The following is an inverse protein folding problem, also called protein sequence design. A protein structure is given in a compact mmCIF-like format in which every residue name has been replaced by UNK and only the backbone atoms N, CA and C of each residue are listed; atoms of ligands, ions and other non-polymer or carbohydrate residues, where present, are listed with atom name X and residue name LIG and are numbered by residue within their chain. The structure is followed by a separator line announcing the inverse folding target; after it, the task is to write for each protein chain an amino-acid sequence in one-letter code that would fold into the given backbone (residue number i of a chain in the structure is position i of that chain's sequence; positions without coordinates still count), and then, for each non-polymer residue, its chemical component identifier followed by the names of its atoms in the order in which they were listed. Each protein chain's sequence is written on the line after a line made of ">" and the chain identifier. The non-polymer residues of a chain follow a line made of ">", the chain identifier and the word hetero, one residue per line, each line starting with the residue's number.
data_IF_747860677793
#
_entry.id   IF_747860677793
#
_cell.length_a   1.000
_cell.length_b   1.000
_cell.length_c   1.000
_cell.angle_alpha   90.00
_cell.angle_beta   90.00
_cell.angle_gamma   90.00
#
_symmetry.space_group_name_H-M   'P 1'
#
loop_
_entity.id
_entity.type
_entity.pdbx_description
1 polymer ?
#
# COMPACT_ATOMS: atom_id res chain seq x y z
N UNK A 1 56.71 3.82 -47.68
CA UNK A 1 55.26 2.76 -48.00
C UNK A 1 55.53 3.59 -49.89
N UNK A 2 55.92 2.66 -50.38
CA UNK A 2 56.06 2.90 -52.31
C UNK A 2 54.43 2.31 -52.73
N UNK A 3 53.74 3.04 -53.20
CA UNK A 3 52.35 2.64 -53.00
C UNK A 3 52.39 1.86 -54.92
N UNK A 4 52.33 1.02 -54.62
CA UNK A 4 51.88 0.13 -56.23
C UNK A 4 51.38 1.06 -57.11
N UNK A 5 51.07 1.05 -58.37
CA UNK A 5 50.19 1.71 -59.75
C UNK A 5 49.09 1.69 -59.54
N UNK A 6 48.73 0.38 -59.06
CA UNK A 6 47.03 -0.02 -58.50
C UNK A 6 46.03 0.96 -58.09
N UNK A 7 47.09 0.95 -56.76
CA UNK A 7 46.16 1.79 -56.00
C UNK A 7 45.78 3.21 -56.15
N UNK A 8 47.18 3.96 -56.80
CA UNK A 8 47.02 4.99 -57.06
C UNK A 8 45.80 5.39 -58.13
N UNK A 9 45.72 4.08 -59.17
CA UNK A 9 44.35 4.65 -60.12
C UNK A 9 43.06 4.58 -59.30
N UNK A 10 42.93 3.45 -58.51
CA UNK A 10 41.84 3.47 -57.55
C UNK A 10 41.66 4.48 -56.64
N UNK A 11 42.31 5.11 -55.87
CA UNK A 11 42.42 6.96 -55.23
C UNK A 11 41.62 7.57 -56.62
N UNK A 12 42.32 7.79 -57.45
CA UNK A 12 41.78 8.72 -58.50
C UNK A 12 41.01 8.71 -59.21
N UNK A 13 40.03 7.41 -59.49
CA UNK A 13 39.01 7.18 -59.66
C UNK A 13 37.51 7.48 -58.85
N UNK A 14 38.25 7.27 -57.27
CA UNK A 14 37.31 7.64 -55.92
C UNK A 14 37.06 9.12 -56.37
N UNK A 15 38.64 10.02 -56.40
CA UNK A 15 38.20 11.31 -56.09
C UNK A 15 37.35 12.24 -56.92
N UNK A 16 37.74 11.24 -58.64
CA UNK A 16 36.97 11.93 -59.38
C UNK A 16 35.51 11.80 -59.35
N UNK A 17 35.37 10.85 -59.03
CA UNK A 17 33.78 10.58 -58.41
C UNK A 17 32.55 11.28 -57.19
N UNK A 18 33.80 11.92 -56.67
CA UNK A 18 33.55 13.00 -55.36
C UNK A 18 33.95 14.25 -56.02
N UNK A 19 34.57 14.70 -56.86
CA UNK A 19 34.54 16.50 -57.18
C UNK A 19 35.83 16.71 -56.09
N UNK A 20 36.73 15.80 -55.81
CA UNK A 20 37.81 16.22 -54.70
C UNK A 20 39.47 16.58 -56.05
N UNK A 21 39.32 17.52 -55.90
CA UNK A 21 40.48 18.38 -56.62
C UNK A 21 42.19 17.03 -56.35
N UNK A 22 42.36 16.21 -57.06
CA UNK A 22 43.97 16.16 -57.16
C UNK A 22 44.86 16.54 -57.60
N UNK A 23 46.35 17.33 -57.09
CA UNK A 23 47.37 17.78 -57.51
C UNK A 23 48.53 16.28 -57.77
N UNK A 24 48.47 16.07 -58.88
CA UNK A 24 49.57 15.25 -58.87
C UNK A 24 51.07 15.74 -59.60
N UNK A 25 51.46 16.10 -58.22
CA UNK A 25 53.19 16.09 -58.37
C UNK A 25 53.24 15.08 -57.57
N UNK A 26 54.76 14.40 -57.73
CA UNK A 26 55.64 13.16 -57.37
C UNK A 26 55.26 12.70 -56.11
N UNK A 27 54.66 11.85 -55.90
CA UNK A 27 55.27 10.88 -54.48
C UNK A 27 55.94 11.57 -53.81
N UNK A 28 54.75 12.21 -52.66
CA UNK A 28 55.04 12.29 -51.37
C UNK A 28 53.43 13.47 -51.06
N UNK A 29 52.44 12.98 -50.60
CA UNK A 29 51.17 13.21 -49.83
C UNK A 29 52.01 14.30 -48.74
N UNK A 30 52.32 15.42 -48.59
CA UNK A 30 52.14 16.18 -47.29
C UNK A 30 51.24 16.84 -47.27
N UNK A 31 50.26 16.96 -46.40
CA UNK A 31 49.02 18.00 -46.37
C UNK A 31 49.30 19.39 -46.08
N UNK A 32 49.17 20.20 -47.04
CA UNK A 32 49.19 21.75 -46.35
C UNK A 32 49.04 21.84 -45.17
N UNK A 33 49.48 23.21 -44.58
CA UNK A 33 49.17 23.30 -42.89
C UNK A 33 48.10 24.01 -43.43
N UNK A 34 47.05 23.60 -43.05
CA UNK A 34 45.64 24.56 -42.60
C UNK A 34 45.80 25.25 -41.45
N UNK A 35 46.15 27.10 -41.72
CA UNK A 35 46.11 27.64 -40.27
C UNK A 35 44.49 27.63 -39.92
N UNK A 36 44.71 27.05 -38.40
CA UNK A 36 43.10 27.23 -37.84
C UNK A 36 43.19 28.26 -37.96
N UNK A 37 41.67 29.01 -39.04
CA UNK A 37 40.76 29.79 -38.71
C UNK A 37 40.14 29.62 -37.23
N UNK A 38 40.16 30.76 -36.57
CA UNK A 38 39.84 31.04 -35.06
C UNK A 38 38.55 31.78 -35.57
N UNK A 39 37.21 30.38 -35.58
CA UNK A 39 36.11 30.27 -36.00
C UNK A 39 36.22 31.52 -34.40
N UNK A 40 35.37 32.76 -34.01
CA UNK A 40 35.54 33.13 -32.96
C UNK A 40 34.43 32.00 -32.23
N UNK A 41 34.81 32.17 -30.98
CA UNK A 41 33.78 31.25 -29.95
C UNK A 41 32.86 31.89 -29.32
N UNK A 42 31.77 32.21 -30.20
CA UNK A 42 30.56 32.48 -29.72
C UNK A 42 30.32 31.58 -29.23
N UNK A 43 30.07 31.30 -27.47
CA UNK A 43 29.90 30.48 -26.33
C UNK A 43 28.47 30.43 -27.06
N UNK A 44 27.86 29.01 -27.24
CA UNK A 44 26.72 28.48 -27.14
C UNK A 44 26.10 29.15 -25.72
N UNK A 45 24.87 30.25 -25.92
CA UNK A 45 23.95 30.03 -24.64
C UNK A 45 23.80 28.98 -24.12
N UNK A 46 24.11 28.97 -22.90
CA UNK A 46 24.65 27.25 -21.98
C UNK A 46 23.34 26.58 -22.42
N UNK A 47 21.80 26.46 -22.65
CA UNK A 47 20.98 25.98 -22.40
C UNK A 47 20.94 24.86 -24.09
N UNK A 48 22.35 25.35 -24.79
CA UNK A 48 22.43 24.44 -25.82
C UNK A 48 23.02 23.16 -25.79
N UNK A 49 24.30 23.01 -24.35
CA UNK A 49 24.76 22.08 -23.72
C UNK A 49 24.35 20.96 -23.10
N UNK A 50 22.99 21.39 -22.80
CA UNK A 50 22.14 19.88 -22.38
C UNK A 50 22.80 20.05 -20.64
N UNK A 51 23.06 21.09 -20.22
CA UNK A 51 23.67 21.35 -18.66
C UNK A 51 23.01 21.76 -18.50
N UNK A 52 21.13 21.81 -18.18
CA UNK A 52 20.44 21.99 -16.53
C UNK A 52 20.37 20.04 -16.03
N UNK A 53 21.21 19.81 -15.58
CA UNK A 53 21.16 18.62 -15.29
C UNK A 53 20.44 18.27 -13.81
N UNK A 54 19.06 18.90 -14.46
CA UNK A 54 17.73 18.45 -13.16
C UNK A 54 17.73 16.70 -12.93
N UNK A 55 18.19 16.22 -11.84
CA UNK A 55 18.18 15.44 -11.77
C UNK A 55 17.21 14.39 -11.77
N UNK A 56 17.36 13.38 -12.60
CA UNK A 56 16.18 12.28 -13.42
C UNK A 56 14.87 12.25 -12.65
N UNK A 57 14.55 11.84 -11.21
CA UNK A 57 13.71 12.15 -10.07
C UNK A 57 12.95 13.54 -10.44
N UNK A 58 13.32 14.62 -10.18
CA UNK A 58 12.77 15.62 -10.96
C UNK A 58 11.36 16.00 -12.06
N UNK A 59 12.23 15.73 -12.98
CA UNK A 59 11.27 15.36 -14.18
C UNK A 59 9.79 14.12 -14.27
N UNK A 60 9.85 12.79 -13.37
CA UNK A 60 9.60 11.86 -13.10
C UNK A 60 8.38 12.98 -12.19
N UNK A 61 8.74 13.45 -11.51
CA UNK A 61 8.01 14.08 -10.23
C UNK A 61 7.09 14.63 -11.17
N UNK A 62 7.47 16.18 -12.01
CA UNK A 62 6.82 16.97 -12.58
C UNK A 62 5.84 15.72 -14.04
N UNK A 63 6.12 15.37 -14.41
CA UNK A 63 5.06 14.15 -15.11
C UNK A 63 3.97 13.30 -14.46
N UNK A 64 4.22 13.52 -13.24
CA UNK A 64 3.17 12.24 -12.60
C UNK A 64 2.87 13.34 -11.09
N UNK A 65 3.11 14.68 -11.67
CA UNK A 65 2.32 16.16 -10.28
C UNK A 65 0.86 15.52 -10.45
N UNK A 66 0.25 15.43 -11.26
CA UNK A 66 -1.41 15.10 -11.24
C UNK A 66 -1.73 13.71 -10.29
N UNK A 67 -0.70 12.71 -10.60
CA UNK A 67 -1.06 11.36 -9.71
C UNK A 67 -0.79 11.74 -8.09
N UNK A 68 0.32 12.84 -7.95
CA UNK A 68 0.55 13.30 -6.53
C UNK A 68 -0.47 13.84 -5.81
N UNK A 69 -0.86 15.11 -6.46
CA UNK A 69 -2.19 15.35 -5.86
C UNK A 69 -3.39 15.22 -5.55
N UNK A 70 -3.41 13.66 -6.45
CA UNK A 70 -4.80 12.94 -5.91
C UNK A 70 -4.47 11.84 -4.84
N UNK A 71 -3.06 11.56 -4.98
CA UNK A 71 -2.64 10.26 -3.92
C UNK A 71 -2.84 11.16 -2.43
N UNK A 72 -2.42 12.44 -2.07
CA UNK A 72 -2.02 12.97 -1.15
C UNK A 72 -3.15 13.84 -0.68
N UNK A 73 -3.81 13.76 -1.73
CA UNK A 73 -5.69 14.27 -1.21
C UNK A 73 -6.31 12.92 -0.21
N UNK A 74 -6.06 11.72 -1.28
CA UNK A 74 -6.92 10.80 -0.56
C UNK A 74 -5.54 10.57 0.71
N UNK A 75 -4.61 10.21 0.59
CA UNK A 75 -3.99 10.46 1.71
C UNK A 75 -4.53 11.20 3.05
N UNK A 76 -4.43 12.36 2.93
CA UNK A 76 -5.06 13.72 3.73
C UNK A 76 -6.66 13.12 4.51
N UNK A 77 -7.37 12.80 2.96
CA UNK A 77 -8.63 12.33 3.65
C UNK A 77 -8.24 11.23 4.48
N UNK A 78 -7.80 10.01 4.25
CA UNK A 78 -7.71 9.01 5.44
C UNK A 78 -7.37 9.64 6.66
N UNK A 79 -6.78 10.40 6.74
CA UNK A 79 -6.14 10.94 8.09
C UNK A 79 -7.10 11.36 9.18
N UNK A 80 -7.73 12.49 8.05
CA UNK A 80 -9.26 13.00 8.53
C UNK A 80 -10.13 12.14 8.85
N UNK A 81 -10.34 10.78 8.15
CA UNK A 81 -11.20 9.88 8.58
C UNK A 81 -10.80 8.98 10.10
N UNK A 82 -9.24 8.95 9.96
CA UNK A 82 -8.89 8.41 11.31
C UNK A 82 -9.04 9.29 12.20
N UNK A 83 -8.73 10.73 12.23
CA UNK A 83 -8.39 11.66 13.17
C UNK A 83 -10.45 11.52 13.97
N UNK A 84 -11.34 11.50 12.99
CA UNK A 84 -12.50 11.38 13.57
C UNK A 84 -13.85 10.16 13.44
N UNK A 85 -12.75 9.22 13.86
CA UNK A 85 -13.43 8.11 13.75
C UNK A 85 -14.20 7.77 14.39
N UNK A 86 -13.50 8.89 16.08
CA UNK A 86 -15.18 8.45 16.86
C UNK A 86 -16.43 8.45 16.33
N UNK A 87 -16.54 9.59 15.92
CA UNK A 87 -17.08 10.52 15.04
C UNK A 87 -17.91 9.17 14.24
N UNK A 88 -17.36 8.99 13.51
CA UNK A 88 -17.87 8.16 12.13
C UNK A 88 -17.82 6.70 12.65
N UNK A 89 -17.48 5.84 13.70
CA UNK A 89 -17.47 5.06 14.28
C UNK A 89 -19.79 5.16 14.63
N UNK A 90 -19.90 6.08 15.33
CA UNK A 90 -21.15 6.52 15.80
C UNK A 90 -22.22 6.51 14.15
N UNK A 91 -21.86 6.74 13.47
CA UNK A 91 -23.13 6.30 11.90
C UNK A 91 -22.60 5.22 11.10
N UNK A 92 -23.12 4.44 11.70
CA UNK A 92 -22.57 2.65 10.95
C UNK A 92 -22.57 2.44 9.16
N UNK A 93 -23.90 3.15 8.76
CA UNK A 93 -23.73 3.42 7.26
C UNK A 93 -23.43 4.05 6.53
N UNK A 94 -22.94 5.52 7.60
CA UNK A 94 -21.60 6.06 6.91
C UNK A 94 -20.64 5.43 6.58
N UNK A 95 -19.67 4.84 8.14
CA UNK A 95 -18.69 4.15 7.88
C UNK A 95 -18.48 3.28 6.94
N UNK A 96 -19.72 2.39 6.54
CA UNK A 96 -19.45 1.02 5.74
C UNK A 96 -19.43 1.76 4.54
N UNK A 97 -20.05 3.10 3.70
CA UNK A 97 -20.24 3.69 2.58
C UNK A 97 -18.76 4.03 2.51
N UNK A 98 -18.04 5.19 3.42
CA UNK A 98 -16.90 5.90 3.52
C UNK A 98 -15.77 4.61 2.59
N UNK A 99 -15.69 3.75 3.97
CA UNK A 99 -14.52 2.32 3.92
C UNK A 99 -14.93 2.18 2.45
N UNK A 100 -16.34 1.57 2.36
CA UNK A 100 -16.24 0.76 0.56
C UNK A 100 -16.06 1.61 -0.26
N UNK A 101 -16.19 3.28 -0.43
CA UNK A 101 -15.54 3.95 -1.27
C UNK A 101 -14.24 4.47 -1.20
N UNK A 102 -13.56 4.37 0.44
CA UNK A 102 -12.01 4.30 0.07
C UNK A 102 -11.47 3.55 -0.44
N UNK A 103 -12.11 1.80 -0.40
CA UNK A 103 -11.51 0.26 -0.62
C UNK A 103 -11.41 0.65 -2.26
N UNK A 104 -12.70 0.87 -2.53
CA UNK A 104 -13.06 0.68 -4.36
C UNK A 104 -11.79 1.94 -5.17
N UNK A 105 -11.37 3.18 -4.56
CA UNK A 105 -10.57 4.21 -4.75
C UNK A 105 -9.06 3.61 -4.49
N UNK A 106 -9.06 2.66 -3.62
CA UNK A 106 -7.16 2.46 -3.04
C UNK A 106 -7.32 1.46 -4.51
N UNK A 107 -8.07 0.36 -4.67
CA UNK A 107 -8.08 -0.85 -5.71
C UNK A 107 -7.92 0.00 -6.87
N UNK A 108 -8.90 0.61 -7.82
CA UNK A 108 -8.71 1.27 -8.84
C UNK A 108 -7.54 2.11 -9.15
N UNK A 109 -7.73 3.30 -8.23
CA UNK A 109 -6.51 4.18 -8.35
C UNK A 109 -5.04 3.99 -7.97
N UNK A 110 -4.94 3.25 -6.74
CA UNK A 110 -3.64 3.37 -6.56
C UNK A 110 -3.26 1.75 -7.08
N UNK A 111 -4.05 0.93 -6.49
CA UNK A 111 -3.67 -0.35 -7.37
C UNK A 111 -3.81 -0.30 -9.41
N UNK A 112 -4.90 -0.16 -9.92
CA UNK A 112 -4.84 -0.81 -11.52
C UNK A 112 -4.22 0.43 -11.97
N UNK A 113 -4.63 1.92 -11.83
CA UNK A 113 -3.91 3.03 -12.42
C UNK A 113 -2.36 3.83 -12.45
N UNK A 114 -2.21 3.65 -11.07
CA UNK A 114 -1.13 4.31 -10.55
C UNK A 114 -0.03 2.76 -10.56
N UNK A 115 -0.46 1.77 -10.45
CA UNK A 115 0.83 0.51 -9.80
C UNK A 115 1.42 1.20 -8.65
N UNK A 116 1.35 1.87 -7.87
CA UNK A 116 1.96 2.30 -7.02
C UNK A 116 1.72 1.24 -5.55
N UNK A 117 2.25 0.34 -5.71
CA UNK A 117 2.26 -1.05 -4.44
C UNK A 117 3.42 -0.77 -3.47
N UNK A 118 3.52 -1.13 -2.31
CA UNK A 118 4.31 -1.39 -1.57
C UNK A 118 4.20 -3.25 -1.20
N UNK A 119 5.64 -3.67 -1.29
CA UNK A 119 5.56 -4.81 -1.57
C UNK A 119 6.80 -4.89 -0.60
N UNK A 120 7.57 -6.35 -0.38
CA UNK A 120 8.28 -6.59 0.36
C UNK A 120 9.89 -6.44 -0.22
N UNK A 121 9.87 -6.39 -1.40
CA UNK A 121 11.56 -5.93 -1.97
C UNK A 121 11.24 -4.36 -1.77
N UNK A 122 10.44 -3.52 -1.37
CA UNK A 122 11.47 -1.84 -1.31
C UNK A 122 11.14 -2.05 0.65
N UNK A 123 10.97 -2.84 1.41
CA UNK A 123 11.34 -3.25 3.18
C UNK A 123 12.68 -4.03 2.70
N UNK A 124 12.97 -5.37 1.82
CA UNK A 124 14.32 -5.47 2.12
C UNK A 124 15.36 -4.65 1.37
N UNK A 125 15.41 -3.85 -0.12
CA UNK A 125 15.82 -2.70 0.00
C UNK A 125 16.45 -1.77 0.80
N UNK A 126 15.19 -1.25 1.92
CA UNK A 126 15.70 -0.66 2.98
C UNK A 126 16.43 -1.05 4.07
N UNK A 127 16.46 -1.98 4.20
CA UNK A 127 16.75 -3.00 5.33
C UNK A 127 18.13 -2.90 4.30
N UNK A 128 18.68 -3.41 2.94
CA UNK A 128 20.18 -3.70 2.61
C UNK A 128 20.48 -2.53 2.52
N UNK A 129 19.84 -1.23 1.93
CA UNK A 129 20.28 0.31 2.11
C UNK A 129 20.66 0.19 3.27
N UNK A 130 20.52 0.44 4.45
CA UNK A 130 20.93 0.75 5.36
C UNK A 130 21.79 -0.09 5.81
N UNK A 131 21.96 -1.20 5.36
CA UNK A 131 23.12 -1.68 5.88
C UNK A 131 24.39 -1.76 4.73
N UNK A 132 24.15 -1.62 3.81
CA UNK A 132 25.43 -1.19 2.97
C UNK A 132 26.12 0.13 2.43
N UNK A 133 25.20 0.98 1.72
CA UNK A 133 25.36 2.23 1.88
C UNK A 133 23.58 3.00 1.38
N UNK A 134 23.53 3.77 1.87
CA UNK A 134 22.42 4.80 1.99
C UNK A 134 22.42 5.36 0.79
N UNK A 135 21.73 5.70 -0.11
CA UNK A 135 21.83 6.62 -1.37
C UNK A 135 19.79 6.76 -1.19
N UNK A 136 19.46 7.90 -1.41
CA UNK A 136 18.27 8.84 -1.56
C UNK A 136 17.79 8.65 -2.62
N UNK A 137 18.29 8.46 -3.87
CA UNK A 137 18.32 8.37 -5.43
C UNK A 137 17.52 7.07 -5.76
N UNK A 138 17.77 5.74 -4.60
CA UNK A 138 17.01 4.76 -5.01
C UNK A 138 15.60 4.93 -4.49
N UNK A 139 15.44 5.58 -4.02
CA UNK A 139 13.61 5.64 -3.45
C UNK A 139 12.95 7.29 -4.16
N UNK A 140 13.82 8.01 -4.43
CA UNK A 140 13.30 9.10 -5.06
C UNK A 140 12.56 8.79 -6.57
N UNK A 141 13.30 7.91 -7.01
CA UNK A 141 12.28 7.44 -8.86
C UNK A 141 11.38 7.03 -8.68
N UNK A 142 10.65 6.68 -7.72
CA UNK A 142 8.97 6.30 -7.76
C UNK A 142 8.27 7.39 -6.46
N UNK A 143 8.00 8.29 -7.01
CA UNK A 143 7.17 9.63 -6.06
C UNK A 143 6.40 8.92 -5.37
N UNK A 144 4.96 7.98 -6.02
CA UNK A 144 3.72 7.64 -5.13
C UNK A 144 4.50 6.96 -4.46
N UNK A 145 5.11 5.74 -4.53
CA UNK A 145 5.77 4.93 -3.53
C UNK A 145 6.55 5.34 -2.67
N UNK A 146 7.37 6.94 -2.81
CA UNK A 146 8.02 7.37 -1.83
C UNK A 146 7.20 8.38 -0.16
N UNK A 147 6.19 8.77 -1.45
CA UNK A 147 4.97 9.42 -0.34
C UNK A 147 4.09 8.55 0.16
N UNK A 148 3.85 6.90 -0.30
CA UNK A 148 3.32 6.10 0.67
C UNK A 148 4.30 5.60 1.66
N UNK A 149 5.42 5.52 1.31
CA UNK A 149 5.95 4.60 2.39
C UNK A 149 6.02 5.66 3.41
N UNK A 150 6.63 7.18 3.08
CA UNK A 150 6.51 8.32 4.22
C UNK A 150 5.70 8.22 5.08
N UNK A 151 4.37 7.99 4.67
CA UNK A 151 2.79 8.45 5.23
C UNK A 151 3.06 7.28 5.92
N UNK A 152 2.82 6.00 5.37
CA UNK A 152 3.00 4.32 6.25
C UNK A 152 3.87 4.35 7.52
N UNK A 153 5.36 4.85 7.35
CA UNK A 153 6.01 5.06 7.98
C UNK A 153 5.86 6.28 9.50
N UNK A 154 4.74 6.76 9.42
CA UNK A 154 3.68 8.20 10.05
C UNK A 154 2.76 7.70 10.90
N UNK A 155 2.04 6.52 9.82
CA UNK A 155 0.93 5.94 10.35
C UNK A 155 0.70 5.03 10.91
N UNK A 156 2.22 3.99 11.37
CA UNK A 156 2.87 3.14 11.94
C UNK A 156 3.12 3.43 13.57
N UNK A 157 4.05 4.39 13.58
CA UNK A 157 3.86 5.22 14.34
C UNK A 157 3.20 6.12 15.33
N UNK A 158 1.97 6.19 14.60
CA UNK A 158 0.92 7.03 15.13
C UNK A 158 -0.66 6.24 15.39
N UNK A 159 -0.86 4.93 15.05
CA UNK A 159 -2.05 3.70 14.77
C UNK A 159 -1.97 2.46 14.76
N UNK A 160 -0.08 2.02 14.35
CA UNK A 160 0.34 1.62 14.08
C UNK A 160 -0.08 0.38 12.40
N UNK A 161 0.19 -0.86 11.87
CA UNK A 161 0.23 -1.36 11.03
C UNK A 161 -1.49 -1.34 10.17
N UNK A 162 -2.10 -1.02 10.47
CA UNK A 162 -3.69 -1.57 10.94
C UNK A 162 -3.70 -0.37 9.29
N UNK A 163 -3.68 0.90 9.27
CA UNK A 163 -3.75 1.19 9.05
C UNK A 163 -3.91 1.09 7.14
N UNK A 164 -2.39 0.72 6.89
CA UNK A 164 -1.84 0.37 5.46
C UNK A 164 -2.71 -1.10 4.83
N UNK A 165 -2.74 -2.17 5.65
CA UNK A 165 -2.99 -3.46 5.59
C UNK A 165 -4.40 -3.06 5.19
N UNK A 166 -5.43 -2.33 5.87
CA UNK A 166 -6.38 -2.21 6.22
C UNK A 166 -6.81 -1.52 5.17
N UNK A 167 -6.45 0.14 4.49
CA UNK A 167 -7.06 1.18 3.81
C UNK A 167 -6.51 1.32 2.85
N UNK A 168 -4.51 1.37 2.28
CA UNK A 168 -3.99 1.54 1.89
C UNK A 168 -3.60 0.34 0.85
N UNK A 169 -3.25 -0.65 1.64
CA UNK A 169 -2.74 -2.22 0.25
C UNK A 169 -4.40 -2.42 -0.69
N UNK A 170 -3.93 -2.37 -2.19
CA UNK A 170 -4.91 -2.35 -2.98
C UNK A 170 -5.49 -4.22 -2.82
N UNK A 171 -4.20 -4.81 -2.68
CA UNK A 171 -4.49 -6.32 -2.99
C UNK A 171 -5.69 -6.63 -1.25
N UNK A 172 -4.97 -5.87 -0.61
CA UNK A 172 -6.06 -5.98 0.57
C UNK A 172 -7.47 -5.61 0.46
N UNK A 173 -7.46 -4.69 -0.55
CA UNK A 173 -9.07 -3.87 -0.52
C UNK A 173 -9.41 -4.82 -1.53
N UNK A 174 -8.93 -5.54 -2.57
CA UNK A 174 -9.55 -6.67 -3.00
C UNK A 174 -10.29 -7.99 -2.69
N UNK A 175 -9.32 -8.60 -1.79
CA UNK A 175 -9.44 -9.51 -0.88
C UNK A 175 -11.16 -9.07 0.13
N UNK A 176 -11.02 -7.71 0.60
CA UNK A 176 -11.69 -7.23 1.30
C UNK A 176 -13.30 -7.49 0.59
N UNK A 177 -13.27 -6.65 -0.40
CA UNK A 177 -14.48 -6.69 -1.47
C UNK A 177 -15.05 -7.91 -1.73
N UNK A 178 -14.47 -8.73 -2.56
CA UNK A 178 -14.73 -10.07 -3.01
C UNK A 178 -14.92 -10.98 -1.54
N UNK A 179 -14.62 -10.52 -0.55
CA UNK A 179 -15.56 -11.44 1.17
C UNK A 179 -16.65 -10.77 1.48
N UNK A 180 -16.98 -9.22 1.10
CA UNK A 180 -18.13 -8.64 1.27
C UNK A 180 -19.05 -9.27 0.17
N UNK A 181 -18.53 -9.26 -1.12
CA UNK A 181 -19.64 -9.66 -2.20
C UNK A 181 -20.24 -11.57 -1.95
N UNK A 182 -19.02 -12.08 -1.34
CA UNK A 182 -19.76 -13.10 -0.59
C UNK A 182 -20.60 -13.54 0.46
N UNK A 183 -20.15 -12.73 1.46
CA UNK A 183 -21.30 -12.11 2.53
C UNK A 183 -22.62 -11.89 1.50
N UNK A 184 -22.46 -11.07 1.03
CA UNK A 184 -24.23 -11.01 0.14
C UNK A 184 -24.73 -11.70 -0.11
N UNK A 185 -23.84 -12.84 -1.26
CA UNK A 185 -24.14 -13.75 -1.18
C UNK A 185 -24.22 -15.07 -1.08
N UNK A 186 -24.56 -14.98 0.49
CA UNK A 186 -24.82 -15.64 1.84
C UNK A 186 -23.97 -16.96 1.61
N UNK A 187 -23.20 -17.17 1.31
CA UNK A 187 -21.56 -17.98 1.05
C UNK A 187 -20.88 -18.33 2.83
N UNK A 188 -21.02 -19.66 3.01
CA UNK A 188 -20.42 -19.37 4.37
C UNK A 188 -18.93 -19.09 4.62
N UNK A 189 -18.78 -18.40 6.10
CA UNK A 189 -17.83 -17.84 6.51
C UNK A 189 -16.62 -18.91 7.22
N UNK A 190 -15.53 -19.10 6.89
CA UNK A 190 -14.60 -19.99 7.79
C UNK A 190 -14.12 -19.41 8.61
N UNK A 191 -14.16 -19.92 9.80
CA UNK A 191 -13.24 -19.20 10.57
C UNK A 191 -12.58 -20.29 11.71
N UNK A 192 -10.80 -20.26 11.39
CA UNK A 192 -10.24 -20.95 12.22
C UNK A 192 -10.22 -20.94 14.04
N UNK A 193 -9.95 -21.87 14.17
CA UNK A 193 -9.75 -22.33 15.96
C UNK A 193 -8.52 -21.47 16.09
N UNK A 194 -8.79 -20.62 17.81
CA UNK A 194 -7.43 -19.78 18.13
C UNK A 194 -6.02 -20.38 17.66
N UNK A 195 -5.82 -21.82 18.25
CA UNK A 195 -4.64 -22.16 18.25
C UNK A 195 -4.03 -22.45 16.89
N UNK A 196 -4.78 -22.54 15.79
CA UNK A 196 -4.37 -22.42 14.84
C UNK A 196 -4.25 -21.00 13.63
N UNK A 197 -5.45 -20.53 14.49
CA UNK A 197 -4.59 -19.09 13.95
C UNK A 197 -3.67 -18.53 14.20
N UNK A 198 -3.11 -19.11 15.62
CA UNK A 198 -2.00 -18.68 16.34
C UNK A 198 -0.28 -18.75 15.33
N UNK A 199 -0.54 -20.42 15.36
CA UNK A 199 0.03 -20.72 14.35
C UNK A 199 0.31 -20.67 13.01
N UNK A 200 -0.70 -20.54 11.91
CA UNK A 200 -0.57 -20.17 10.52
C UNK A 200 -0.17 -18.47 10.84
N UNK A 201 -0.59 -17.53 11.87
CA UNK A 201 -0.36 -16.09 11.94
C UNK A 201 1.27 -16.04 12.02
N UNK A 202 2.19 -17.24 12.56
CA UNK A 202 3.39 -17.13 12.45
C UNK A 202 4.51 -17.49 11.40
N UNK A 203 3.53 -18.00 10.32
CA UNK A 203 3.76 -18.25 8.72
C UNK A 203 4.41 -17.29 7.89
N UNK A 204 3.69 -16.08 8.04
CA UNK A 204 4.15 -14.43 7.78
C UNK A 204 5.56 -14.48 7.77
N UNK A 205 5.68 -14.62 9.21
CA UNK A 205 6.99 -13.95 9.93
C UNK A 205 8.15 -15.18 9.13
N UNK A 206 8.28 -16.35 9.34
CA UNK A 206 9.09 -17.12 8.78
C UNK A 206 9.13 -16.96 7.37
N UNK A 207 7.86 -16.53 6.79
CA UNK A 207 8.23 -16.12 5.18
C UNK A 207 9.26 -14.85 4.77
N UNK A 208 8.73 -14.12 5.82
CA UNK A 208 9.89 -12.74 5.49
C UNK A 208 11.07 -12.83 6.07
N UNK A 209 11.70 -13.65 6.95
CA UNK A 209 12.97 -13.43 7.89
C UNK A 209 13.43 -14.61 6.93
N UNK A 210 12.72 -15.97 5.92
CA UNK A 210 13.49 -16.44 5.00
C UNK A 210 13.72 -15.33 3.77
N UNK A 211 12.88 -14.56 3.70
CA UNK A 211 13.05 -13.87 2.46
C UNK A 211 14.40 -12.43 2.60
N UNK A 212 14.30 -12.26 3.78
CA UNK A 212 15.06 -11.42 4.50
C UNK A 212 16.58 -12.08 4.42
N UNK A 213 16.84 -13.34 5.30
CA UNK A 213 18.27 -14.18 4.86
C UNK A 213 18.33 -14.28 3.25
N UNK A 214 17.95 -14.43 2.12
CA UNK A 214 18.01 -14.86 0.73
C UNK A 214 18.26 -13.32 0.48
N UNK A 215 18.02 -12.17 0.98
CA UNK A 215 18.26 -10.91 0.35
C UNK A 215 19.56 -10.82 0.90
N UNK A 216 20.27 -10.74 1.62
CA UNK A 216 21.43 -10.70 2.38
C UNK A 216 22.42 -11.75 1.18
N UNK A 217 22.07 -12.71 0.88
CA UNK A 217 23.09 -13.58 -0.16
C UNK A 217 22.95 -12.95 -1.92
N UNK A 218 21.81 -12.65 -2.06
CA UNK A 218 21.46 -11.95 -3.22
C UNK A 218 19.93 -11.37 -3.68
N UNK A 219 20.00 -10.24 -3.89
CA UNK A 219 18.59 -9.38 -4.24
C UNK A 219 18.40 -10.22 -5.60
N UNK A 220 19.10 -10.81 -6.51
CA UNK A 220 18.31 -11.59 -7.54
C UNK A 220 17.06 -12.51 -7.15
N UNK A 221 17.84 -13.40 -6.09
CA UNK A 221 17.12 -14.51 -5.68
C UNK A 221 16.19 -13.95 -5.04
N UNK A 222 16.57 -12.98 -4.33
CA UNK A 222 15.08 -12.90 -3.00
C UNK A 222 14.29 -11.78 -3.48
N UNK A 223 14.29 -11.29 -4.90
CA UNK A 223 13.55 -10.75 -5.56
C UNK A 223 12.54 -11.79 -6.52
N UNK A 224 13.09 -12.95 -6.94
CA UNK A 224 12.04 -13.95 -7.53
C UNK A 224 11.42 -14.99 -5.89
N UNK A 225 12.20 -14.58 -5.05
CA UNK A 225 11.17 -15.81 -4.07
C UNK A 225 10.33 -14.90 -3.37
N UNK A 226 10.21 -13.12 -3.66
CA UNK A 226 9.06 -12.16 -3.37
C UNK A 226 7.93 -12.35 -4.55
N UNK A 227 7.98 -13.07 -5.37
CA UNK A 227 7.09 -13.56 -6.20
C UNK A 227 5.78 -14.20 -5.37
N UNK A 228 6.37 -14.69 -3.85
CA UNK A 228 5.12 -14.90 -2.85
C UNK A 228 4.15 -14.18 -2.60
N UNK A 229 4.22 -12.96 -3.26
CA UNK A 229 3.33 -12.11 -3.22
C UNK A 229 3.01 -11.53 -4.37
N UNK A 230 0.87 -12.09 -4.47
CA UNK A 230 0.58 -12.34 -5.44
C UNK A 230 0.21 -10.80 -6.25
N UNK A 231 0.96 -9.82 -5.51
CA UNK A 231 0.76 -8.49 -6.11
C UNK A 231 1.45 -8.16 -7.58
N UNK A 232 2.14 -8.75 -8.05
CA UNK A 232 2.98 -8.40 -9.36
C UNK A 232 1.46 -9.23 -10.18
N UNK A 233 1.09 -10.72 -10.54
CA UNK A 233 0.69 -11.07 -10.78
C UNK A 233 -1.17 -10.46 -10.81
N UNK A 234 -1.40 -9.85 -9.87
CA UNK A 234 -3.09 -10.14 -9.55
C UNK A 234 -3.32 -8.42 -10.82
N UNK A 235 -2.33 -7.48 -9.87
CA UNK A 235 -2.71 -5.85 -10.04
C UNK A 235 -1.62 -5.57 -11.19
N UNK A 236 0.11 -5.97 -11.31
CA UNK A 236 0.44 -5.24 -12.08
C UNK A 236 0.55 -5.83 -13.34
N UNK A 237 0.58 -7.62 -13.65
CA UNK A 237 -0.03 -7.77 -14.72
C UNK A 237 -1.18 -7.88 -15.37
N UNK A 238 -1.99 -7.38 -14.16
CA UNK A 238 -3.86 -7.81 -14.37
C UNK A 238 -3.94 -9.01 -15.05
N UNK A 239 -3.24 -10.46 -14.39
CA UNK A 239 -3.69 -11.70 -14.44
C UNK A 239 -3.01 -12.51 -15.80
N UNK A 240 -1.89 -11.90 -16.26
CA UNK A 240 -1.77 -12.11 -17.75
C UNK A 240 -0.08 -13.13 -17.51
N UNK A 241 -0.13 -13.49 -16.48
CA UNK A 241 1.15 -14.00 -16.43
C UNK A 241 0.76 -15.97 -16.39
N UNK A 242 2.27 -16.41 -16.58
CA UNK A 242 2.34 -17.91 -16.70
C UNK A 242 1.55 -18.47 -15.52
N UNK A 243 0.87 -20.00 -16.08
CA UNK A 243 0.14 -20.52 -15.50
C UNK A 243 0.01 -20.73 -13.74
N UNK A 244 1.26 -21.02 -13.40
CA UNK A 244 1.42 -21.67 -12.20
C UNK A 244 1.26 -20.65 -11.07
N UNK A 245 1.95 -19.33 -11.35
CA UNK A 245 1.59 -17.86 -10.65
C UNK A 245 0.22 -17.73 -10.64
N UNK A 246 -0.71 -17.61 -11.65
CA UNK A 246 -2.14 -17.13 -12.02
C UNK A 246 -2.68 -18.52 -10.87
N UNK A 247 -3.13 -19.57 -10.98
CA UNK A 247 -3.29 -20.55 -10.32
C UNK A 247 -3.17 -20.11 -8.60
N UNK A 248 -1.95 -20.04 -8.51
CA UNK A 248 -1.70 -19.61 -7.16
C UNK A 248 -2.54 -18.31 -6.70
N UNK A 249 -2.58 -17.22 -7.46
CA UNK A 249 -3.04 -15.67 -7.33
C UNK A 249 -4.75 -16.28 -7.13
N UNK A 250 -5.02 -16.85 -8.13
CA UNK A 250 -6.99 -17.16 -7.93
C UNK A 250 -7.25 -18.27 -6.63
N UNK A 251 -6.24 -19.08 -6.61
CA UNK A 251 -6.35 -19.66 -5.48
C UNK A 251 -6.63 -19.16 -3.92
N UNK A 252 -5.64 -18.29 -3.83
CA UNK A 252 -5.82 -17.23 -2.63
C UNK A 252 -6.85 -16.30 -2.80
N UNK A 253 -7.67 -15.97 -3.67
CA UNK A 253 -8.90 -15.25 -4.05
C UNK A 253 -9.86 -15.72 -3.56
N UNK A 254 -9.88 -16.82 -4.22
CA UNK A 254 -10.72 -17.80 -3.82
C UNK A 254 -11.10 -18.56 -2.47
N UNK A 255 -10.04 -18.79 -1.71
CA UNK A 255 -9.56 -18.57 -0.33
C UNK A 255 -10.61 -17.36 0.13
N UNK A 256 -10.10 -16.24 -0.11
CA UNK A 256 -10.82 -15.09 0.27
C UNK A 256 -11.93 -14.81 0.50
N UNK A 257 -12.89 -15.63 -0.28
CA UNK A 257 -14.05 -15.72 0.08
C UNK A 257 -14.72 -16.11 0.56
N UNK A 258 -13.86 -17.64 1.76
CA UNK A 258 -14.34 -18.24 2.77
C UNK A 258 -13.72 -17.23 4.10
N UNK A 259 -12.67 -16.68 3.96
CA UNK A 259 -11.95 -16.29 4.94
C UNK A 259 -11.67 -14.41 4.86
N UNK A 260 -12.15 -13.91 5.61
CA UNK A 260 -11.57 -11.95 5.13
C UNK A 260 -9.72 -12.09 5.28
N UNK A 261 -9.46 -11.51 4.11
CA UNK A 261 -8.14 -10.79 4.26
C UNK A 261 -7.11 -12.31 4.59
N UNK A 262 -7.35 -13.33 3.88
CA UNK A 262 -6.54 -14.83 4.39
C UNK A 262 -4.87 -14.41 3.84
N UNK A 263 -4.70 -13.78 2.82
CA UNK A 263 -3.47 -13.63 2.10
C UNK A 263 -2.77 -12.71 3.31
N UNK A 264 -3.32 -11.52 3.50
CA UNK A 264 -2.88 -10.45 4.56
C UNK A 264 -2.48 -11.26 6.30
N UNK A 265 -3.41 -12.15 6.27
CA UNK A 265 -3.76 -12.22 7.86
C UNK A 265 -2.28 -13.91 7.79
N UNK A 266 -2.18 -14.38 6.67
CA UNK A 266 -0.66 -15.29 7.39
C UNK A 266 -0.11 -15.85 6.38
N UNK A 267 0.15 -15.26 4.86
CA UNK A 267 1.42 -15.46 4.01
C UNK A 267 2.21 -13.79 3.85
N UNK A 268 1.34 -12.77 4.21
CA UNK A 268 2.28 -11.77 3.90
C UNK A 268 3.75 -11.26 4.21
N UNK A 269 4.46 -10.99 3.53
CA UNK A 269 6.16 -10.68 4.22
C UNK A 269 5.85 -8.98 4.61
N UNK A 270 5.36 -8.77 3.61
CA UNK A 270 5.47 -6.99 4.08
C UNK A 270 4.42 -6.85 5.41
N UNK A 271 3.47 -7.48 5.50
CA UNK A 271 2.30 -7.34 6.44
C UNK A 271 3.32 -8.00 7.76
N UNK A 272 4.01 -8.86 7.65
CA UNK A 272 5.08 -9.32 9.02
C UNK A 272 5.90 -8.15 9.28
N UNK A 273 6.84 -7.56 8.10
CA UNK A 273 8.20 -6.70 8.28
C UNK A 273 7.01 -5.34 8.77
N UNK A 274 6.04 -4.55 8.57
CA UNK A 274 5.29 -3.83 9.44
C UNK A 274 4.24 -4.26 10.70
N UNK A 275 4.43 -5.18 11.39
CA UNK A 275 4.19 -5.76 12.25
C UNK A 275 4.90 -5.59 13.45
N UNK A 276 6.16 -5.63 12.91
CA UNK A 276 7.20 -5.64 13.51
C UNK A 276 7.67 -4.05 14.85
N UNK A 277 7.43 -3.57 14.52
CA UNK A 277 7.28 -1.97 14.31
C UNK A 277 5.92 -1.87 15.34
N UNK A 278 4.82 -2.31 14.83
CA UNK A 278 3.74 -1.76 15.26
C UNK A 278 3.07 -1.98 17.08
N UNK A 279 3.70 -2.65 18.08
CA UNK A 279 3.97 -2.35 19.22
C UNK A 279 4.49 -1.17 19.31
N UNK A 280 5.17 -0.36 19.09
CA UNK A 280 6.08 1.07 19.24
C UNK A 280 5.29 2.06 18.97
N UNK A 281 3.86 2.12 18.59
CA UNK A 281 2.82 2.74 18.12
C UNK A 281 2.20 4.16 19.30
N UNK A 282 2.84 5.20 19.49
CA UNK A 282 2.33 5.95 20.57
C UNK A 282 1.15 6.43 20.88
N UNK A 283 -0.16 5.60 20.72
CA UNK A 283 -1.42 6.37 20.78
C UNK A 283 -2.54 4.94 20.57
N UNK A 284 -3.54 4.46 21.71
CA UNK A 284 -4.30 4.11 21.96
C UNK A 284 -5.37 4.48 21.19
N UNK A 285 -5.66 4.34 20.05
CA UNK A 285 -7.14 5.32 19.23
C UNK A 285 -8.24 4.19 19.53
N UNK A 286 -8.11 2.66 19.70
CA UNK A 286 -9.23 2.12 19.66
C UNK A 286 -9.69 1.73 21.05
N UNK A 287 -11.19 2.19 21.41
CA UNK A 287 -11.44 2.43 22.99
C UNK A 287 -12.24 1.28 23.27
N UNK A 288 -11.86 0.53 24.47
CA UNK A 288 -12.27 -0.66 25.25
C UNK A 288 -12.71 -0.16 26.32
N UNK A 289 -14.03 -1.18 26.92
CA UNK A 289 -14.36 -1.09 28.35
C UNK A 289 -13.78 -2.38 29.38
N UNK A 290 -13.94 -1.80 30.82
CA UNK A 290 -13.11 -2.74 31.44
C UNK A 290 -14.02 -4.45 31.20
N UNK A 291 -15.73 -3.75 31.13
CA UNK A 291 -16.15 -5.58 30.41
C UNK A 291 -15.89 -5.84 29.32
N UNK A 292 -14.92 -5.39 28.26
CA UNK A 292 -14.50 -6.04 27.95
C UNK A 292 -13.64 -7.45 27.57
N UNK A 293 -13.96 -8.61 26.66
CA UNK A 293 -12.90 -9.65 27.44
C UNK A 293 -13.74 -10.29 28.69
N UNK A 294 -13.58 -9.89 29.27
CA UNK A 294 -14.73 -10.85 31.05
C UNK A 294 -15.45 -9.86 31.58
N UNK A 295 -16.75 -10.47 31.51
CA UNK A 295 -17.73 -11.10 30.48
C UNK A 295 -18.02 -11.12 29.20
N UNK A 296 -17.70 -10.29 28.54
CA UNK A 296 -18.19 -9.58 27.10
C UNK A 296 -17.33 -10.81 26.13
N UNK A 297 -17.46 -10.74 25.47
CA UNK A 297 -16.62 -11.60 23.96
C UNK A 297 -17.20 -10.98 22.74
N UNK A 298 -18.15 -10.43 22.66
CA UNK A 298 -18.65 -10.05 21.26
C UNK A 298 -18.00 -9.61 20.06
N UNK A 299 -16.96 -8.32 20.43
CA UNK A 299 -16.12 -7.67 19.63
C UNK A 299 -15.29 -8.49 19.50
N UNK A 300 -14.54 -9.69 20.21
CA UNK A 300 -13.87 -11.34 19.82
C UNK A 300 -14.25 -11.81 18.98
N UNK A 301 -15.63 -12.18 19.25
CA UNK A 301 -16.29 -13.12 18.51
C UNK A 301 -16.74 -12.66 16.95
N UNK A 302 -17.13 -10.81 17.09
CA UNK A 302 -17.30 -9.83 15.97
C UNK A 302 -15.91 -10.03 14.80
N UNK A 303 -14.76 -9.79 15.11
CA UNK A 303 -13.87 -9.60 14.92
C UNK A 303 -13.36 -10.71 13.96
N UNK A 304 -13.76 -10.66 12.61
CA UNK A 304 -13.13 -11.87 11.38
C UNK A 304 -11.87 -11.48 11.10
N UNK A 305 -10.75 -10.91 11.23
CA UNK A 305 -9.29 -11.10 11.57
C UNK A 305 -8.84 -11.91 12.41
N UNK A 306 -10.11 -11.57 13.34
CA UNK A 306 -9.25 -12.51 14.92
C UNK A 306 -7.83 -12.00 15.95
N UNK A 307 -8.28 -10.15 15.55
CA UNK A 307 -7.47 -9.59 16.12
C UNK A 307 -7.37 -9.46 17.56
N UNK A 308 -8.07 -9.68 18.29
CA UNK A 308 -8.75 -9.68 19.44
C UNK A 308 -8.87 -10.91 20.34
N UNK A 309 -8.22 -10.96 21.19
CA UNK A 309 -7.91 -12.24 22.03
C UNK A 309 -8.93 -12.25 23.04
N UNK A 310 -9.29 -13.31 23.70
CA UNK A 310 -10.25 -13.85 24.74
C UNK A 310 -10.12 -13.04 25.84
N UNK A 311 -9.19 -12.70 26.45
CA UNK A 311 -8.54 -12.03 27.18
C UNK A 311 -9.26 -10.71 27.00
N UNK A 312 -9.39 -9.87 25.96
CA UNK A 312 -10.27 -8.52 25.65
C UNK A 312 -9.01 -7.76 24.93
N UNK A 313 -7.84 -8.11 25.03
CA UNK A 313 -7.04 -7.37 24.58
C UNK A 313 -7.20 -6.84 22.49
N UNK A 314 -6.34 -5.82 22.04
CA UNK A 314 -6.57 -5.77 20.93
C UNK A 314 -5.17 -6.30 20.46
N UNK A 315 -4.84 -7.22 19.84
CA UNK A 315 -3.34 -7.20 19.36
C UNK A 315 -2.81 -6.47 17.99
N UNK A 316 -1.86 -5.65 18.10
CA UNK A 316 -2.02 -3.92 17.03
C UNK A 316 -0.94 -5.45 16.44
N UNK A 317 -0.08 -6.18 16.50
CA UNK A 317 0.77 -6.78 15.38
C UNK A 317 -0.76 -7.59 14.30
N UNK A 318 -1.87 -7.70 14.68
CA UNK A 318 -2.43 -8.48 13.91
C UNK A 318 -3.96 -7.37 13.10
N UNK A 319 -4.32 -6.44 13.94
CA UNK A 319 -5.24 -5.42 14.11
C UNK A 319 -4.73 -4.88 12.42
N UNK A 320 -6.16 -5.04 11.75
CA UNK A 320 -6.33 -4.34 10.35
C UNK A 320 -7.14 -2.96 10.11
N UNK A 321 -7.04 -2.51 11.83
CA UNK A 321 -7.76 -0.97 11.55
C UNK A 321 -9.17 -0.88 11.29
N UNK A 322 -9.94 -1.84 11.01
CA UNK A 322 -11.27 -1.96 9.99
C UNK A 322 -12.20 -1.11 11.10
N UNK A 323 -12.08 -0.40 12.11
CA UNK A 323 -13.28 0.20 13.13
C UNK A 323 -14.49 -0.82 13.08
N UNK A 324 -14.93 -2.13 12.85
CA UNK A 324 -16.30 -2.80 13.33
C UNK A 324 -16.31 -2.52 14.63
N UNK A 325 -14.84 -3.17 15.10
CA UNK A 325 -15.43 -3.34 16.78
C UNK A 325 -15.44 -1.88 17.22
N UNK A 326 -15.32 -1.11 16.70
CA UNK A 326 -15.61 0.48 17.55
C UNK A 326 -16.86 0.69 16.93
N UNK A 327 -17.56 0.52 15.74
CA UNK A 327 -18.83 0.39 16.05
C UNK A 327 -19.87 -0.21 16.95
N UNK A 328 -19.73 -1.56 17.08
CA UNK A 328 -20.29 -2.50 17.99
C UNK A 328 -19.96 -1.31 19.17
N UNK A 329 -18.88 -0.83 19.92
CA UNK A 329 -18.70 -0.43 21.01
C UNK A 329 -19.51 1.06 21.18
N UNK A 330 -20.02 1.40 20.44
CA UNK A 330 -20.83 3.15 20.25
C UNK A 330 -22.46 2.28 20.54
N UNK A 331 -22.40 1.16 20.14
CA UNK A 331 -24.20 0.82 19.48
C UNK A 331 -24.58 0.42 20.79
N UNK A 332 -25.85 1.03 21.23
CA UNK A 332 -26.65 0.61 22.39
C UNK A 332 -27.13 -0.39 22.13
N UNK A 333 -27.43 -1.13 21.22
CA UNK A 333 -27.91 -2.23 21.22
C UNK A 333 -27.62 -3.55 21.15
N UNK A 334 -25.86 -3.39 20.83
CA UNK A 334 -25.38 -4.43 20.75
C UNK A 334 -24.22 -4.24 22.08
N UNK A 335 -23.51 -3.36 22.58
CA UNK A 335 -22.63 -3.05 23.03
C UNK A 335 -23.80 -4.04 24.93
N UNK A 336 -23.13 -5.23 25.28
CA UNK A 336 -23.87 -5.78 27.00
C UNK A 336 -23.97 -3.78 27.64
N UNK A 337 -23.20 -3.36 28.06
CA UNK A 337 -22.66 -2.26 29.44
C UNK A 337 -23.67 -1.21 28.79
N UNK A 338 -24.10 -0.76 27.58
CA UNK A 338 -24.54 0.64 27.05
C UNK A 338 -26.26 0.16 26.82
N UNK A 339 -26.52 -1.82 26.58
CA UNK A 339 -27.99 -2.08 26.37
C UNK A 339 -28.23 -2.02 28.00
N UNK A 340 -27.37 -2.30 29.03
CA UNK A 340 -28.24 -2.45 30.07
C UNK A 340 -28.77 -1.07 30.72
N UNK A 341 -27.71 -0.05 29.82
CA UNK A 341 -27.96 1.03 30.59
C UNK A 341 -28.99 1.73 29.77
N UNK A 342 -29.17 1.77 28.45
CA UNK A 342 -30.70 1.84 27.52
C UNK A 342 -31.83 1.28 27.96
N UNK A 343 -32.03 -0.17 28.80
CA UNK A 343 -32.96 -0.63 28.98
C UNK A 343 -33.48 -0.23 30.21
N UNK A 344 -32.23 0.22 31.40
CA UNK A 344 -32.89 0.79 32.84
C UNK A 344 -33.32 2.11 32.15
N UNK A 345 -32.89 3.02 31.84
CA UNK A 345 -33.30 4.24 30.74
C UNK A 345 -34.85 4.31 30.75
N UNK A 346 -35.00 3.20 29.63
CA UNK A 346 -36.53 2.76 29.34
C UNK A 346 -37.42 2.68 30.47
N UNK A 347 -37.16 1.80 31.37
CA UNK A 347 -37.83 1.36 32.32
C UNK A 347 -38.07 2.54 33.05
N UNK A 348 -37.42 3.28 33.66
CA UNK A 348 -37.20 4.30 34.45
C UNK A 348 -38.24 5.35 33.95
N UNK A 349 -38.30 5.97 32.27
CA UNK A 349 -39.41 6.72 31.31
C UNK A 349 -40.70 6.05 32.00
N UNK A 350 -40.82 4.69 31.70
CA UNK A 350 -41.83 3.95 31.32
C UNK A 350 -42.86 4.35 33.21
N UNK A 351 -41.98 4.13 34.28
CA UNK A 351 -42.57 3.64 35.51
C UNK A 351 -42.61 5.36 35.44
N UNK A 352 -41.79 6.37 35.26
CA UNK A 352 -42.42 8.02 35.19
C UNK A 352 -43.75 8.45 34.69
N UNK A 353 -43.89 7.84 33.34
CA UNK A 353 -45.29 7.75 32.75
C UNK A 353 -45.97 7.35 33.34
N UNK A 354 -46.09 6.22 33.61
CA UNK A 354 -46.79 5.68 34.68
C UNK A 354 -47.46 6.26 35.64
N UNK A 355 -46.43 7.08 36.77
CA UNK A 355 -46.75 7.85 38.05
C UNK A 355 -47.55 8.78 37.66
N UNK A 356 -47.29 9.31 36.24
CA UNK A 356 -47.80 11.02 35.77
C UNK A 356 -49.54 10.43 35.26
N UNK A 357 -50.05 9.56 34.73
CA UNK A 357 -51.12 9.03 34.02
C UNK A 357 -51.80 9.12 35.39
N UNK A 358 -51.62 8.09 36.64
CA UNK A 358 -52.24 8.14 37.77
C UNK A 358 -52.53 9.14 38.43
N UNK A 359 -51.86 10.23 38.33
CA UNK A 359 -51.44 11.41 39.34
C UNK A 359 -53.20 12.06 38.26
N UNK A 360 -52.80 12.41 36.94
CA UNK A 360 -54.29 12.98 35.89
C UNK A 360 -55.50 12.19 36.20
N UNK A 361 -55.25 10.71 36.63
CA UNK A 361 -56.60 10.45 36.43
C UNK A 361 -57.52 10.18 38.05
N UNK A 362 -57.09 11.05 39.18
CA UNK A 362 -57.46 11.42 40.02
C UNK A 362 -57.79 12.45 40.15
N UNK A 363 -57.37 13.64 38.92
CA UNK A 363 -58.22 14.85 39.21
C UNK A 363 -59.38 15.25 38.54
N UNK A 364 -59.90 14.23 37.53
CA UNK A 364 -60.93 13.93 37.03
C UNK A 364 -62.42 13.60 37.91
N UNK A 365 -62.42 12.73 39.14
CA UNK A 365 -62.93 11.86 39.46
C UNK A 365 -63.57 12.83 40.87
N UNK A 366 -63.44 14.06 41.11
CA UNK A 366 -63.74 14.53 42.41
C UNK A 366 -64.62 16.17 41.41
N UNK A 367 -65.56 15.42 40.57
CA UNK A 367 -66.94 16.72 40.86
C UNK A 367 -67.87 15.78 41.03
#
# INVERSE_FOLDING_TARGET
>A
MVMNATIVKAVKKVAESRGIPLQTEGARITPHPVTPVQVPKKQAPAWWLGETSEPFWASVWRERFWQVIVLCSALGMLVFILLFQDWLTRRPKLLKVIRNGYLLFTLLFIGWYTLAQLSVIHVLTFISSVIHQFTWQAFLVDPLIFILWSFVALTLLLWGRGVYCGWLCPFGALQELIHKIARRLKLPEYRFPDVVHERLTALKYVIFVALLGLSLQSIGYAAKAAEVEPFKTVIVMHFRREGVYLVYALALLVIAVFSRKFFCKYLCPLGAALAIPAPLRIFDWLRRRKECGRPCQICARQCEVQAIRPTGEINPNECHYCLDCQVTYWDDHHCPPLSEKRIRREKSRAALEQMKSSQSGTAHGKE
#
